data_IF_101250928613
#
_entry.id   IF_101250928613
#
_cell.length_a   1.000
_cell.length_b   1.000
_cell.length_c   1.000
_cell.angle_alpha   90.00
_cell.angle_beta   90.00
_cell.angle_gamma   90.00
#
_symmetry.space_group_name_H-M   'P 1'
#
loop_
_entity.id
_entity.type
_entity.pdbx_description
1 polymer ?
#
# COMPACT_ATOMS: atom_id res chain seq x y z
N UNK A 1 -19.42 -120.88 -41.82
CA UNK A 1 -20.01 -119.83 -42.20
C UNK A 1 -21.09 -118.69 -41.55
N UNK A 2 -21.52 -118.93 -40.15
CA UNK A 2 -22.31 -117.86 -39.18
C UNK A 2 -21.52 -117.12 -38.35
N UNK A 3 -19.71 -117.75 -37.87
CA UNK A 3 -19.29 -116.70 -37.19
C UNK A 3 -18.80 -115.75 -37.59
N UNK A 4 -18.46 -115.42 -38.70
CA UNK A 4 -17.73 -114.45 -40.15
C UNK A 4 -18.80 -113.63 -40.10
N UNK A 5 -19.87 -113.68 -40.44
CA UNK A 5 -21.40 -113.11 -40.53
C UNK A 5 -21.50 -112.25 -39.14
N UNK A 6 -21.36 -113.28 -38.15
CA UNK A 6 -21.74 -112.04 -36.82
C UNK A 6 -21.23 -111.21 -36.38
N UNK A 7 -19.56 -111.53 -36.99
CA UNK A 7 -18.69 -110.69 -36.34
C UNK A 7 -18.35 -109.46 -37.20
N UNK A 8 -18.83 -109.57 -38.35
CA UNK A 8 -18.60 -108.25 -39.32
C UNK A 8 -20.12 -107.56 -39.04
N UNK A 9 -21.03 -108.20 -38.82
CA UNK A 9 -22.30 -107.39 -37.85
C UNK A 9 -21.86 -106.49 -36.72
N UNK A 10 -21.38 -107.00 -35.65
CA UNK A 10 -20.90 -106.59 -34.49
C UNK A 10 -20.26 -105.55 -35.28
N UNK A 11 -19.06 -105.92 -35.90
CA UNK A 11 -18.46 -104.13 -36.07
C UNK A 11 -18.79 -103.06 -36.88
N UNK A 12 -19.94 -103.28 -37.54
CA UNK A 12 -20.98 -102.45 -38.30
C UNK A 12 -21.83 -101.55 -37.39
N UNK A 13 -22.27 -102.32 -36.66
CA UNK A 13 -23.02 -101.71 -35.15
C UNK A 13 -22.25 -100.89 -34.43
N UNK A 14 -20.83 -101.13 -34.16
CA UNK A 14 -20.15 -100.63 -33.22
C UNK A 14 -19.43 -99.42 -33.46
N UNK A 15 -19.43 -99.68 -35.46
CA UNK A 15 -19.10 -98.23 -36.28
C UNK A 15 -20.10 -97.26 -36.25
N UNK A 16 -21.41 -97.56 -36.64
CA UNK A 16 -22.81 -97.05 -36.37
C UNK A 16 -22.96 -96.06 -35.05
N UNK A 17 -22.62 -96.82 -33.79
CA UNK A 17 -23.11 -96.42 -32.81
C UNK A 17 -21.87 -95.22 -32.49
N UNK A 18 -20.90 -95.45 -32.63
CA UNK A 18 -19.05 -94.88 -32.79
C UNK A 18 -19.51 -93.43 -33.77
N UNK A 19 -19.81 -93.55 -34.11
CA UNK A 19 -19.99 -92.50 -35.38
C UNK A 19 -21.14 -91.43 -35.10
N UNK A 20 -22.06 -92.10 -34.48
CA UNK A 20 -23.76 -91.42 -33.95
C UNK A 20 -23.28 -90.80 -32.42
N UNK A 21 -22.42 -91.43 -31.78
CA UNK A 21 -21.63 -90.76 -30.57
C UNK A 21 -20.36 -89.73 -30.69
N UNK A 22 -19.74 -89.95 -31.95
CA UNK A 22 -19.10 -88.52 -32.06
C UNK A 22 -19.75 -87.91 -32.43
N UNK A 23 -20.62 -88.01 -33.72
CA UNK A 23 -21.81 -86.65 -34.13
C UNK A 23 -22.16 -86.27 -32.52
N UNK A 24 -22.97 -86.49 -31.91
CA UNK A 24 -23.59 -85.94 -30.95
C UNK A 24 -22.94 -85.55 -29.76
N UNK A 25 -21.76 -85.88 -29.93
CA UNK A 25 -20.56 -85.24 -28.96
C UNK A 25 -19.86 -83.83 -29.73
N UNK A 26 -20.03 -84.09 -30.98
CA UNK A 26 -19.30 -82.21 -31.77
C UNK A 26 -20.76 -81.61 -31.82
N UNK A 27 -21.96 -81.94 -31.73
CA UNK A 27 -22.88 -80.96 -31.93
C UNK A 27 -23.32 -80.54 -30.58
N UNK A 28 -23.09 -81.22 -29.06
CA UNK A 28 -23.20 -80.49 -27.85
C UNK A 28 -22.00 -79.30 -27.58
N UNK A 29 -20.77 -79.81 -28.28
CA UNK A 29 -19.33 -79.24 -28.20
C UNK A 29 -19.79 -77.53 -29.05
N UNK A 30 -20.45 -78.22 -30.13
CA UNK A 30 -20.09 -76.92 -31.03
C UNK A 30 -21.73 -76.07 -30.46
N UNK A 31 -22.45 -76.07 -30.10
CA UNK A 31 -24.18 -76.06 -29.21
C UNK A 31 -23.28 -75.07 -27.95
N UNK A 32 -22.40 -75.46 -26.93
CA UNK A 32 -22.00 -74.99 -25.76
C UNK A 32 -21.19 -73.88 -26.59
N UNK A 33 -19.68 -74.26 -27.52
CA UNK A 33 -19.03 -73.35 -27.69
C UNK A 33 -20.11 -71.91 -28.70
N UNK A 34 -20.92 -71.94 -29.00
CA UNK A 34 -21.72 -70.68 -29.46
C UNK A 34 -22.17 -69.89 -28.06
N UNK A 35 -22.56 -70.59 -27.70
CA UNK A 35 -23.48 -70.01 -26.14
C UNK A 35 -22.53 -68.73 -25.54
N UNK A 36 -21.13 -69.59 -25.06
CA UNK A 36 -20.46 -69.04 -24.60
C UNK A 36 -20.02 -68.16 -25.17
N UNK A 37 -19.44 -68.14 -27.33
CA UNK A 37 -19.53 -66.72 -27.66
C UNK A 37 -20.59 -65.58 -27.54
N UNK A 38 -21.75 -66.04 -27.64
CA UNK A 38 -22.90 -65.04 -27.15
C UNK A 38 -22.92 -64.54 -26.11
N UNK A 39 -22.08 -65.02 -24.99
CA UNK A 39 -22.37 -64.22 -23.51
C UNK A 39 -21.48 -63.75 -23.56
N UNK A 40 -19.92 -63.73 -24.11
CA UNK A 40 -18.83 -62.78 -24.09
C UNK A 40 -19.28 -61.65 -25.07
N UNK A 41 -19.97 -61.61 -26.00
CA UNK A 41 -19.92 -61.21 -27.26
C UNK A 41 -21.36 -59.87 -26.28
N UNK A 42 -22.10 -60.27 -25.47
CA UNK A 42 -23.34 -59.93 -24.58
C UNK A 42 -22.43 -58.69 -23.98
N UNK A 43 -21.43 -59.81 -23.34
CA UNK A 43 -20.87 -58.81 -21.96
C UNK A 43 -19.92 -58.01 -22.72
N UNK A 44 -19.21 -57.95 -23.70
CA UNK A 44 -18.29 -57.37 -24.37
C UNK A 44 -18.90 -56.30 -24.39
N UNK A 45 -20.60 -55.99 -25.47
CA UNK A 45 -21.01 -55.01 -25.57
C UNK A 45 -21.67 -54.28 -24.70
N UNK A 46 -22.41 -54.88 -23.48
CA UNK A 46 -22.54 -53.95 -22.42
C UNK A 46 -21.28 -53.27 -21.82
N UNK A 47 -20.36 -53.69 -21.28
CA UNK A 47 -18.98 -53.05 -21.15
C UNK A 47 -18.61 -51.95 -22.11
N UNK A 48 -18.51 -52.47 -23.13
CA UNK A 48 -18.41 -51.46 -24.42
C UNK A 48 -19.66 -50.00 -24.22
N UNK A 49 -20.75 -50.51 -24.31
CA UNK A 49 -22.10 -49.06 -24.06
C UNK A 49 -21.93 -48.82 -22.76
N UNK A 50 -21.24 -49.51 -21.25
CA UNK A 50 -21.24 -48.64 -20.32
C UNK A 50 -19.93 -47.27 -20.50
N UNK A 51 -19.06 -48.13 -20.45
CA UNK A 51 -18.13 -46.95 -21.27
C UNK A 51 -18.61 -45.94 -22.30
N UNK A 52 -19.12 -45.92 -23.09
CA UNK A 52 -19.62 -44.85 -24.21
C UNK A 52 -20.43 -43.79 -23.24
N UNK A 53 -21.31 -44.49 -22.27
CA UNK A 53 -22.25 -43.45 -20.96
C UNK A 53 -21.39 -43.17 -20.30
N UNK A 54 -20.37 -43.55 -19.57
CA UNK A 54 -19.06 -42.73 -19.21
C UNK A 54 -18.67 -41.89 -19.24
N UNK A 55 -18.21 -42.22 -20.90
CA UNK A 55 -17.33 -40.99 -21.17
C UNK A 55 -18.34 -39.62 -22.00
N UNK A 56 -19.54 -39.94 -22.75
CA UNK A 56 -20.48 -38.85 -22.53
C UNK A 56 -20.64 -38.26 -21.37
N UNK A 57 -20.93 -39.29 -20.41
CA UNK A 57 -20.95 -38.22 -19.05
C UNK A 57 -20.31 -37.23 -18.43
N UNK A 58 -18.54 -37.72 -18.93
CA UNK A 58 -17.27 -37.56 -18.32
C UNK A 58 -17.33 -36.07 -19.55
N UNK A 59 -17.31 -35.96 -20.81
CA UNK A 59 -17.23 -34.89 -21.45
C UNK A 59 -18.23 -33.94 -20.99
N UNK A 60 -19.78 -34.47 -21.05
CA UNK A 60 -20.64 -33.62 -20.31
C UNK A 60 -20.28 -32.60 -19.34
N UNK A 61 -19.76 -33.29 -18.04
CA UNK A 61 -19.15 -32.68 -17.10
C UNK A 61 -18.30 -31.79 -17.06
N UNK A 62 -17.12 -32.07 -18.00
CA UNK A 62 -16.23 -31.13 -18.28
C UNK A 62 -16.14 -29.86 -19.27
N UNK A 63 -17.47 -30.33 -19.91
CA UNK A 63 -17.90 -28.93 -20.64
C UNK A 63 -18.87 -27.96 -19.94
N UNK A 64 -19.72 -28.78 -18.91
CA UNK A 64 -20.17 -28.01 -18.07
C UNK A 64 -19.06 -27.36 -17.19
N UNK A 65 -18.40 -28.02 -16.32
CA UNK A 65 -17.26 -27.11 -15.85
C UNK A 65 -16.58 -25.89 -16.65
N UNK A 66 -16.43 -26.17 -17.77
CA UNK A 66 -15.85 -25.37 -19.10
C UNK A 66 -16.86 -24.38 -19.44
N UNK A 67 -17.56 -24.27 -19.30
CA UNK A 67 -18.66 -23.00 -19.64
C UNK A 67 -19.36 -22.27 -18.60
N UNK A 68 -19.25 -23.30 -17.41
CA UNK A 68 -19.16 -22.15 -15.90
C UNK A 68 -17.17 -21.34 -15.70
N UNK A 69 -16.65 -21.86 -16.15
CA UNK A 69 -15.44 -21.01 -16.19
C UNK A 69 -15.16 -20.01 -16.77
N UNK A 70 -15.68 -19.99 -18.39
CA UNK A 70 -15.51 -18.86 -19.65
C UNK A 70 -17.24 -18.33 -18.99
N UNK A 71 -17.84 -18.57 -18.69
CA UNK A 71 -18.68 -17.49 -18.18
C UNK A 71 -18.84 -16.70 -16.72
N UNK A 72 -17.45 -17.20 -15.87
CA UNK A 72 -17.18 -16.67 -14.70
C UNK A 72 -16.18 -15.80 -15.49
N UNK A 73 -15.18 -16.00 -16.15
CA UNK A 73 -14.23 -15.02 -16.50
C UNK A 73 -14.62 -13.78 -17.57
N UNK A 74 -16.03 -13.86 -18.46
CA UNK A 74 -16.42 -13.02 -19.03
C UNK A 74 -16.82 -11.87 -18.12
N UNK A 75 -17.32 -12.53 -16.88
CA UNK A 75 -18.72 -11.87 -16.33
C UNK A 75 -17.05 -10.74 -15.67
N UNK A 76 -16.37 -11.19 -14.96
CA UNK A 76 -15.34 -11.01 -14.57
C UNK A 76 -14.49 -9.52 -15.27
N UNK A 77 -14.26 -9.96 -16.58
CA UNK A 77 -13.81 -9.23 -17.59
C UNK A 77 -14.62 -8.02 -18.03
N UNK A 78 -16.05 -8.24 -17.90
CA UNK A 78 -16.66 -6.84 -18.06
C UNK A 78 -16.90 -6.37 -16.75
N UNK A 79 -17.09 -6.62 -15.32
CA UNK A 79 -17.10 -6.16 -14.31
C UNK A 79 -15.70 -5.39 -14.73
N UNK A 80 -14.52 -5.34 -14.62
CA UNK A 80 -13.29 -4.88 -15.12
C UNK A 80 -13.35 -3.75 -15.78
N UNK A 81 -13.80 -4.17 -17.66
CA UNK A 81 -13.93 -2.99 -18.41
C UNK A 81 -15.27 -2.05 -17.95
N UNK A 82 -16.06 -2.20 -16.77
CA UNK A 82 -17.30 -1.20 -16.74
C UNK A 82 -16.15 -0.22 -15.47
N UNK A 83 -15.49 -0.85 -14.48
CA UNK A 83 -14.61 -0.09 -13.40
C UNK A 83 -13.54 0.61 -14.02
N UNK A 84 -12.84 0.35 -15.80
CA UNK A 84 -11.86 1.17 -16.33
C UNK A 84 -12.42 2.19 -16.91
N UNK A 85 -14.16 2.23 -17.65
CA UNK A 85 -14.86 2.94 -18.32
C UNK A 85 -15.10 4.07 -17.35
N UNK A 86 -16.15 3.82 -15.86
CA UNK A 86 -16.07 4.85 -14.86
C UNK A 86 -14.68 5.32 -14.38
N UNK A 87 -13.48 4.46 -14.76
CA UNK A 87 -12.30 5.33 -13.94
C UNK A 87 -11.67 6.32 -15.14
N UNK A 88 -11.89 6.01 -16.73
CA UNK A 88 -11.88 6.77 -17.70
C UNK A 88 -12.65 7.83 -17.58
N UNK A 89 -13.83 7.84 -17.17
CA UNK A 89 -14.62 9.34 -17.39
C UNK A 89 -14.73 10.00 -16.18
N UNK A 90 -14.49 9.53 -15.05
CA UNK A 90 -14.16 10.22 -13.94
C UNK A 90 -12.70 11.17 -14.53
N UNK A 91 -11.60 10.38 -15.08
CA UNK A 91 -10.44 10.92 -15.19
C UNK A 91 -10.66 12.33 -16.36
N UNK A 92 -11.48 12.04 -17.30
CA UNK A 92 -12.01 12.65 -18.24
C UNK A 92 -12.68 13.88 -18.03
N UNK A 93 -13.35 13.78 -16.77
CA UNK A 93 -13.98 15.02 -16.22
C UNK A 93 -13.59 15.52 -15.24
N UNK A 94 -12.04 15.30 -14.83
CA UNK A 94 -10.89 15.63 -13.79
C UNK A 94 -10.69 16.94 -14.83
N UNK A 95 -10.22 16.47 -16.09
CA UNK A 95 -9.51 17.02 -16.68
C UNK A 95 -9.80 17.86 -17.40
N UNK A 96 -11.10 18.18 -17.66
CA UNK A 96 -12.37 19.16 -18.48
C UNK A 96 -12.23 20.39 -17.25
N UNK A 97 -12.37 19.64 -16.40
CA UNK A 97 -12.20 20.44 -14.77
C UNK A 97 -11.11 21.69 -14.78
N UNK A 98 -10.16 20.75 -15.04
CA UNK A 98 -8.28 21.17 -15.31
C UNK A 98 -8.37 22.74 -16.30
N UNK A 99 -8.54 21.80 -17.76
CA UNK A 99 -8.85 23.06 -18.84
C UNK A 99 -9.72 24.26 -18.36
N UNK A 100 -10.99 24.45 -18.10
CA UNK A 100 -11.84 25.37 -17.17
C UNK A 100 -10.61 26.26 -16.21
N UNK A 101 -10.40 25.66 -15.57
CA UNK A 101 -9.24 26.36 -14.33
C UNK A 101 -7.84 26.99 -15.11
N UNK A 102 -7.53 26.48 -16.28
CA UNK A 102 -6.33 26.66 -16.93
C UNK A 102 -6.80 28.21 -17.84
N UNK A 103 -8.19 27.78 -18.53
CA UNK A 103 -8.63 28.83 -19.03
C UNK A 103 -9.36 29.97 -18.41
N UNK A 104 -9.37 29.89 -17.44
CA UNK A 104 -9.80 30.96 -16.92
C UNK A 104 -8.71 31.98 -16.05
N UNK A 105 -7.72 31.12 -15.82
CA UNK A 105 -6.58 31.29 -15.57
C UNK A 105 -5.55 32.35 -16.40
N UNK A 106 -5.15 31.76 -17.39
CA UNK A 106 -4.93 32.20 -18.87
C UNK A 106 -5.75 34.04 -18.96
N UNK A 107 -6.87 33.58 -19.13
CA UNK A 107 -7.69 35.16 -19.39
C UNK A 107 -7.86 36.09 -18.02
N UNK A 108 -7.29 35.89 -16.89
CA UNK A 108 -7.23 36.46 -15.40
C UNK A 108 -5.62 36.89 -15.80
N UNK A 109 -4.23 35.99 -16.04
CA UNK A 109 -2.95 36.57 -16.48
C UNK A 109 -3.44 37.87 -17.40
N UNK A 110 -4.15 37.86 -18.90
CA UNK A 110 -4.13 38.43 -19.57
C UNK A 110 -4.71 39.59 -19.23
N UNK A 111 -5.55 39.75 -18.38
CA UNK A 111 -6.41 41.07 -18.08
C UNK A 111 -5.50 41.88 -16.94
N UNK A 112 -4.64 40.93 -16.14
CA UNK A 112 -3.62 41.52 -15.27
C UNK A 112 -2.15 42.41 -16.25
N UNK A 113 -2.36 41.46 -17.06
CA UNK A 113 -0.65 41.97 -18.19
C UNK A 113 -1.20 43.73 -18.73
N UNK A 114 -2.62 43.34 -19.29
CA UNK A 114 -2.91 44.89 -19.88
C UNK A 114 -3.46 45.60 -18.76
N UNK A 115 -3.41 45.59 -17.41
CA UNK A 115 -3.68 46.42 -16.68
C UNK A 115 -2.39 47.22 -16.05
N UNK A 116 -0.91 45.78 -15.81
CA UNK A 116 -0.07 45.72 -16.15
C UNK A 116 0.33 47.22 -17.13
N UNK A 117 0.80 47.06 -17.96
CA UNK A 117 1.04 47.48 -19.65
C UNK A 117 0.54 48.96 -19.13
N UNK A 118 -1.09 49.21 -18.88
CA UNK A 118 -1.86 50.67 -18.92
C UNK A 118 -0.87 51.69 -17.59
N UNK A 119 -0.81 50.68 -16.76
CA UNK A 119 -0.21 51.06 -15.33
C UNK A 119 1.06 51.75 -15.48
N UNK A 120 2.02 50.96 -16.55
CA UNK A 120 3.55 51.00 -16.65
C UNK A 120 3.59 52.24 -17.36
N UNK A 121 2.42 52.57 -18.47
CA UNK A 121 2.21 53.56 -19.34
C UNK A 121 1.64 55.21 -18.40
N UNK A 122 0.86 55.07 -17.82
CA UNK A 122 0.34 55.97 -16.74
C UNK A 122 1.95 56.59 -15.74
N UNK A 123 2.56 55.80 -15.00
CA UNK A 123 3.74 56.00 -14.22
C UNK A 123 4.92 56.28 -15.43
N UNK A 124 4.45 56.10 -16.45
CA UNK A 124 5.98 57.10 -17.31
C UNK A 124 5.27 58.54 -18.04
N UNK A 125 4.02 58.37 -17.69
CA UNK A 125 3.61 59.98 -18.18
C UNK A 125 3.50 60.55 -17.21
N UNK A 126 3.05 60.06 -15.47
CA UNK A 126 3.55 60.51 -14.66
C UNK A 126 5.11 61.07 -14.03
N UNK A 127 5.87 60.31 -14.50
CA UNK A 127 7.22 60.51 -14.57
C UNK A 127 7.93 61.84 -14.91
N UNK A 128 6.89 61.82 -16.63
CA UNK A 128 7.41 62.79 -17.40
C UNK A 128 7.25 64.49 -17.09
N UNK A 129 5.90 63.94 -16.29
CA UNK A 129 5.47 64.86 -15.25
C UNK A 129 5.48 65.99 -14.59
N UNK A 130 6.02 65.10 -13.96
CA UNK A 130 7.16 65.48 -12.31
C UNK A 130 8.16 65.87 -12.81
N UNK A 131 8.67 65.34 -13.71
CA UNK A 131 10.36 66.01 -14.36
C UNK A 131 10.02 67.24 -14.36
N UNK A 132 9.01 67.96 -15.52
CA UNK A 132 8.36 68.77 -15.99
C UNK A 132 8.50 69.95 -15.24
N UNK A 133 7.40 69.54 -13.94
CA UNK A 133 7.30 70.79 -12.89
C UNK A 133 8.05 70.49 -12.06
N UNK A 134 9.81 69.43 -11.85
CA UNK A 134 10.61 69.72 -11.79
C UNK A 134 11.34 70.64 -11.99
N UNK A 135 11.59 70.78 -12.95
CA UNK A 135 12.33 71.87 -13.98
C UNK A 135 11.75 73.18 -13.84
N UNK A 136 10.33 73.62 -13.43
CA UNK A 136 9.75 74.68 -13.27
C UNK A 136 9.67 75.06 -12.17
N UNK A 137 9.67 74.43 -11.12
CA UNK A 137 10.19 74.51 -9.68
C UNK A 137 11.67 75.08 -9.90
N UNK A 138 12.42 74.35 -10.48
CA UNK A 138 13.78 75.07 -10.31
C UNK A 138 14.13 75.98 -11.36
N UNK A 139 13.13 76.17 -12.08
CA UNK A 139 13.49 77.46 -12.92
C UNK A 139 12.27 79.02 -12.07
N UNK A 140 11.41 78.84 -11.30
CA UNK A 140 10.81 79.26 -10.38
C UNK A 140 11.66 79.30 -9.23
N UNK A 141 12.68 78.61 -8.84
CA UNK A 141 13.53 78.80 -7.77
C UNK A 141 14.86 79.59 -8.14
N UNK A 142 15.31 79.27 -9.31
CA UNK A 142 16.15 80.39 -9.67
C UNK A 142 15.57 81.96 -9.91
N UNK A 143 14.29 81.84 -10.37
CA UNK A 143 13.78 83.59 -10.22
C UNK A 143 13.63 84.48 -8.83
N UNK A 144 13.46 83.38 -7.83
CA UNK A 144 13.00 83.78 -6.57
C UNK A 144 14.41 83.62 -5.68
N UNK A 145 15.38 83.85 -5.90
CA UNK A 145 16.51 83.68 -5.02
C UNK A 145 16.73 84.71 -3.90
N UNK A 146 16.17 84.94 -3.44
CA UNK A 146 15.89 85.61 -2.25
C UNK A 146 15.74 85.14 -1.39
N UNK A 147 15.70 83.70 -0.69
CA UNK A 147 16.06 82.83 0.52
C UNK A 147 17.65 82.59 0.87
N UNK A 148 17.59 82.63 2.18
CA UNK A 148 18.95 82.57 3.12
C UNK A 148 19.41 81.23 2.95
N UNK A 149 20.82 80.81 2.96
CA UNK A 149 21.03 79.90 2.80
C UNK A 149 20.85 78.71 3.33
N UNK A 150 20.66 79.28 4.56
CA UNK A 150 19.51 77.93 6.01
C UNK A 150 18.25 77.60 4.96
N UNK A 151 17.45 78.49 5.16
CA UNK A 151 16.48 78.10 3.90
C UNK A 151 16.07 76.93 2.49
N UNK A 152 17.44 77.70 1.56
CA UNK A 152 17.21 76.85 1.16
C UNK A 152 17.90 75.28 1.40
N UNK A 153 18.49 75.39 2.37
CA UNK A 153 19.40 73.78 2.73
C UNK A 153 18.00 72.95 3.67
N UNK A 154 17.08 73.68 4.23
CA UNK A 154 16.29 73.23 5.20
C UNK A 154 14.70 72.15 3.83
N UNK A 155 14.80 72.89 2.73
CA UNK A 155 14.10 72.61 1.21
C UNK A 155 14.52 71.53 1.22
N UNK A 156 15.91 71.83 0.80
CA UNK A 156 16.63 70.76 -0.53
C UNK A 156 16.13 69.08 0.93
N UNK A 157 16.48 69.11 1.85
CA UNK A 157 17.02 68.22 2.86
C UNK A 157 14.95 67.92 3.07
N UNK A 158 14.49 68.66 3.05
CA UNK A 158 12.95 67.91 3.11
C UNK A 158 12.60 67.36 2.08
N UNK A 159 12.66 67.80 0.85
CA UNK A 159 12.52 66.65 -0.51
C UNK A 159 13.67 65.74 -0.61
N UNK A 160 14.72 65.82 -0.05
CA UNK A 160 15.56 64.50 -0.21
C UNK A 160 15.10 63.63 0.67
N UNK A 161 14.74 63.56 1.81
CA UNK A 161 13.69 63.05 2.75
C UNK A 161 12.52 62.10 2.22
N UNK A 162 11.65 63.11 1.45
CA UNK A 162 10.52 62.57 1.01
C UNK A 162 10.62 61.51 -0.28
N UNK A 163 11.56 62.14 -0.74
CA UNK A 163 12.46 61.01 -2.31
C UNK A 163 12.71 59.80 -1.78
N UNK A 164 13.42 59.83 -0.48
CA UNK A 164 14.31 58.36 -0.04
C UNK A 164 13.18 57.54 0.70
N UNK A 165 12.73 58.51 1.11
CA UNK A 165 11.27 57.24 1.94
C UNK A 165 10.22 56.43 1.03
N UNK A 166 10.08 57.41 -0.29
CA UNK A 166 9.40 56.47 -1.29
C UNK A 166 10.45 55.40 -2.15
N UNK A 167 11.67 55.84 -2.25
CA UNK A 167 12.71 55.00 -3.28
C UNK A 167 12.89 53.42 -1.89
N UNK A 168 12.71 53.77 -0.77
CA UNK A 168 13.40 52.69 0.60
C UNK A 168 11.40 52.20 0.37
N UNK A 169 10.67 52.48 0.40
CA UNK A 169 9.34 51.89 0.28
C UNK A 169 8.93 51.19 -0.89
N UNK A 170 9.31 51.08 -1.78
CA UNK A 170 9.34 50.60 -3.48
C UNK A 170 10.28 49.38 -3.50
N UNK A 171 11.91 49.65 -2.66
CA UNK A 171 12.64 48.75 -2.86
C UNK A 171 12.07 47.65 -1.88
N UNK A 172 11.76 47.89 -0.37
CA UNK A 172 11.35 47.16 0.46
C UNK A 172 10.00 46.12 0.03
N UNK A 173 9.32 46.82 -0.81
CA UNK A 173 7.89 46.15 -1.34
C UNK A 173 9.01 45.44 -2.36
N UNK A 174 9.79 45.30 -3.23
CA UNK A 174 10.61 44.71 -4.38
C UNK A 174 11.06 43.56 -3.75
N UNK A 175 11.26 44.01 -2.50
CA UNK A 175 12.81 42.69 -1.72
C UNK A 175 11.75 41.90 -1.29
N UNK A 176 10.51 42.04 -0.51
CA UNK A 176 9.40 41.31 0.04
C UNK A 176 8.87 40.17 -0.73
N UNK A 177 8.15 40.63 -1.97
CA UNK A 177 8.13 40.52 -3.31
C UNK A 177 9.14 38.98 -4.05
N UNK A 178 10.42 39.73 -3.81
CA UNK A 178 11.30 38.42 -4.23
C UNK A 178 11.85 37.47 -3.53
N UNK A 179 11.89 38.10 -2.24
CA UNK A 179 11.64 36.85 -0.91
C UNK A 179 10.68 35.53 -0.86
N UNK A 180 9.13 36.03 -1.15
CA UNK A 180 8.22 35.52 -1.46
C UNK A 180 7.76 34.31 -2.58
N UNK A 181 8.83 34.69 -3.65
CA UNK A 181 8.74 33.65 -4.94
C UNK A 181 9.93 33.03 -4.56
N UNK A 182 10.86 33.48 -3.54
CA UNK A 182 12.23 32.72 -4.05
C UNK A 182 11.53 31.63 -2.70
N UNK A 183 10.89 32.00 -1.78
CA UNK A 183 10.76 31.08 -0.55
C UNK A 183 9.66 29.63 -1.34
N UNK A 184 8.58 30.46 -1.95
CA UNK A 184 7.76 29.09 -2.79
C UNK A 184 8.89 28.08 -3.47
N UNK A 185 9.51 28.58 -4.54
CA UNK A 185 10.23 28.26 -5.00
C UNK A 185 11.15 27.06 -4.50
N UNK A 186 11.85 27.53 -3.41
CA UNK A 186 12.52 26.76 -2.42
C UNK A 186 11.81 25.72 -1.63
N UNK A 187 10.72 26.00 -1.40
CA UNK A 187 9.86 25.24 -0.52
C UNK A 187 9.01 24.21 -1.60
N UNK A 188 8.95 24.36 -2.97
CA UNK A 188 8.88 23.15 -4.22
C UNK A 188 10.02 22.37 -4.11
N UNK A 189 10.77 23.14 -4.06
CA UNK A 189 12.38 22.01 -4.72
C UNK A 189 12.30 20.50 -3.52
N UNK A 190 12.07 21.88 -1.91
CA UNK A 190 12.12 20.56 -0.65
C UNK A 190 11.10 19.42 -0.62
N UNK A 191 10.09 19.89 -1.16
CA UNK A 191 8.87 18.63 -1.20
C UNK A 191 9.09 17.80 -2.21
N UNK A 192 9.18 18.20 -3.39
CA UNK A 192 10.15 17.16 -4.61
C UNK A 192 10.63 16.49 -4.48
N UNK A 193 12.20 17.32 -3.56
CA UNK A 193 13.67 16.42 -3.07
C UNK A 193 13.00 14.83 -2.03
N UNK A 194 12.06 15.72 -1.13
CA UNK A 194 11.83 14.86 0.00
C UNK A 194 10.83 13.35 -0.46
N UNK A 195 9.83 13.95 -1.63
CA UNK A 195 8.96 12.58 -2.13
C UNK A 195 10.04 11.94 -3.28
N UNK A 196 11.40 12.78 -3.79
CA UNK A 196 11.96 11.17 -4.59
C UNK A 196 12.73 10.48 -3.45
N UNK A 197 12.89 10.66 -2.26
CA UNK A 197 13.98 10.37 -1.44
C UNK A 197 12.66 8.97 -1.04
N UNK A 198 11.63 9.03 -0.90
CA UNK A 198 10.68 8.10 -0.20
C UNK A 198 9.62 7.49 -0.79
N UNK A 199 9.73 7.73 -1.97
CA UNK A 199 8.77 7.29 -3.09
C UNK A 199 9.09 5.75 -3.63
N UNK A 200 10.12 5.24 -2.84
CA UNK A 200 10.51 3.51 -3.19
C UNK A 200 9.63 2.73 -2.06
N UNK A 201 9.34 3.27 -0.45
CA UNK A 201 9.29 2.47 0.36
C UNK A 201 7.22 2.43 0.49
N UNK A 202 6.40 1.75 -0.82
CA UNK A 202 5.21 1.38 -0.40
C UNK A 202 4.63 0.36 -0.30
N UNK A 203 4.42 0.20 1.18
CA UNK A 203 3.85 -1.44 1.90
C UNK A 203 2.81 -0.88 1.57
N UNK A 204 2.25 -2.65 0.73
CA UNK A 204 0.96 -2.74 0.72
C UNK A 204 0.01 -3.67 2.01
N UNK A 205 -0.82 -2.66 2.46
CA UNK A 205 -1.77 -3.08 3.25
C UNK A 205 -2.57 -4.57 3.34
N UNK A 206 -1.77 -5.61 4.02
CA UNK A 206 -2.18 -7.36 3.73
C UNK A 206 -2.42 -7.56 5.28
N UNK A 207 -3.44 -8.07 5.13
CA UNK A 207 -4.15 -8.92 6.61
C UNK A 207 -3.45 -10.07 6.28
N UNK A 208 -2.42 -10.71 5.58
CA UNK A 208 -2.06 -12.24 5.41
C UNK A 208 -0.86 -12.06 5.26
N UNK A 209 -0.41 -12.95 5.95
CA UNK A 209 1.29 -13.27 5.48
C UNK A 209 1.11 -14.79 4.76
N UNK A 210 2.07 -15.13 3.62
CA UNK A 210 2.15 -16.23 3.01
C UNK A 210 3.57 -16.84 3.78
N UNK A 211 3.75 -18.16 4.42
CA UNK A 211 4.60 -18.73 4.26
C UNK A 211 5.45 -20.26 3.73
N UNK A 212 6.32 -20.09 2.98
CA UNK A 212 7.04 -21.14 2.21
C UNK A 212 7.08 -22.19 2.50
N UNK A 213 6.98 -23.48 2.45
CA UNK A 213 7.36 -25.10 3.21
C UNK A 213 8.35 -25.45 2.11
N UNK A 214 8.94 -26.41 2.69
CA UNK A 214 9.42 -26.48 1.79
C UNK A 214 9.41 -28.23 1.52
N UNK A 215 8.23 -28.89 1.60
CA UNK A 215 7.68 -29.45 1.06
C UNK A 215 6.21 -29.97 1.50
N UNK A 216 5.11 -30.97 1.05
CA UNK A 216 3.99 -30.95 1.84
C UNK A 216 4.29 -31.81 2.98
N UNK A 217 5.00 -32.84 3.15
CA UNK A 217 5.11 -33.11 4.49
C UNK A 217 5.34 -32.59 5.69
N UNK A 218 5.20 -31.25 5.44
CA UNK A 218 5.58 -30.06 6.59
C UNK A 218 4.01 -29.35 7.05
N UNK A 219 2.89 -29.72 6.00
CA UNK A 219 1.37 -29.14 6.86
C UNK A 219 1.21 -30.08 7.30
N UNK A 220 1.76 -31.00 7.23
CA UNK A 220 1.22 -32.44 8.14
C UNK A 220 1.78 -32.07 10.01
N UNK A 221 2.58 -32.16 9.97
CA UNK A 221 3.63 -31.60 10.85
C UNK A 221 3.65 -30.25 11.67
N UNK A 222 3.46 -29.15 11.00
CA UNK A 222 2.01 -27.84 11.45
C UNK A 222 0.96 -28.22 11.68
N UNK A 223 0.14 -29.08 11.56
CA UNK A 223 -0.80 -29.57 12.08
C UNK A 223 -1.02 -30.10 13.54
N UNK A 224 -0.04 -31.06 12.65
CA UNK A 224 0.32 -32.39 13.71
C UNK A 224 -0.71 -33.32 14.32
N UNK A 225 -0.68 -34.22 15.08
CA UNK A 225 -1.76 -35.17 15.54
C UNK A 225 -3.02 -34.51 16.45
N UNK A 226 -4.37 -34.78 15.73
CA UNK A 226 -5.90 -34.59 15.66
C UNK A 226 -5.25 -32.70 16.35
N UNK A 227 -4.39 -31.92 15.15
CA UNK A 227 -4.73 -30.22 15.23
C UNK A 227 -3.68 -29.64 16.24
N UNK A 228 -3.01 -31.07 17.33
CA UNK A 228 -2.23 -30.16 18.20
C UNK A 228 -1.52 -29.38 18.37
N UNK A 229 -0.63 -29.22 17.25
CA UNK A 229 0.42 -28.13 17.08
C UNK A 229 -0.26 -27.22 16.34
N UNK A 230 -0.99 -27.42 15.36
CA UNK A 230 -1.54 -25.65 14.96
C UNK A 230 -2.21 -25.50 15.86
N UNK A 231 -3.04 -25.48 17.18
CA UNK A 231 -3.59 -25.19 17.95
C UNK A 231 -2.73 -24.46 18.98
N UNK A 232 -1.70 -25.27 19.10
CA UNK A 232 -0.79 -24.34 19.99
C UNK A 232 -0.16 -23.37 19.42
N UNK A 233 0.19 -23.09 18.07
CA UNK A 233 0.76 -22.35 17.60
C UNK A 233 -0.08 -20.71 17.43
N UNK A 234 -1.50 -21.21 17.11
CA UNK A 234 -2.43 -20.30 17.39
C UNK A 234 -2.42 -19.63 18.66
N UNK A 235 -2.78 -20.43 19.63
CA UNK A 235 -2.68 -20.03 21.08
C UNK A 235 -2.14 -18.80 21.68
N UNK A 236 -0.59 -19.34 21.30
CA UNK A 236 0.70 -18.59 21.70
C UNK A 236 1.22 -17.30 20.72
N UNK A 237 0.69 -17.37 19.59
CA UNK A 237 0.75 -16.14 18.13
C UNK A 237 -0.47 -15.22 18.62
N UNK A 238 -1.37 -15.82 18.30
CA UNK A 238 -2.49 -15.33 18.99
C UNK A 238 -2.82 -14.57 17.24
N UNK A 239 -2.48 -16.08 16.11
CA UNK A 239 -2.56 -15.84 14.58
C UNK A 239 -3.23 -16.84 14.31
N UNK A 240 -4.39 -16.63 13.28
CA UNK A 240 -4.93 -18.17 12.77
C UNK A 240 -3.99 -18.49 11.53
N UNK A 241 -3.68 -19.83 11.52
CA UNK A 241 -3.18 -20.45 10.74
C UNK A 241 -3.76 -21.64 9.63
N UNK A 242 -4.08 -20.40 8.36
CA UNK A 242 -4.64 -21.36 7.66
C UNK A 242 -4.03 -22.19 6.54
N UNK A 243 -4.54 -23.48 6.65
CA UNK A 243 -3.33 -24.63 5.86
C UNK A 243 -4.66 -24.91 5.15
N UNK A 244 -4.68 -24.91 3.44
CA UNK A 244 -5.30 -24.99 2.49
C UNK A 244 -4.66 -25.83 1.47
N UNK A 245 -5.29 -26.00 0.11
CA UNK A 245 -4.84 -26.81 -0.67
C UNK A 245 -4.12 -26.14 -1.68
N UNK A 246 -3.25 -24.74 -1.71
CA UNK A 246 -2.04 -24.35 -2.14
C UNK A 246 -0.67 -25.01 -1.43
N UNK A 247 -0.20 -24.94 -2.76
CA UNK A 247 0.95 -25.96 -3.14
C UNK A 247 2.21 -25.20 -2.27
N UNK A 248 2.55 -26.09 -0.97
CA UNK A 248 3.81 -25.63 -0.21
C UNK A 248 3.38 -24.14 0.68
N UNK A 249 2.83 -23.97 1.06
CA UNK A 249 2.85 -22.56 1.28
C UNK A 249 1.30 -23.00 2.50
N UNK A 250 1.53 -21.75 3.40
CA UNK A 250 0.67 -22.20 4.82
C UNK A 250 0.53 -19.88 4.24
N UNK A 251 -1.05 -19.59 5.30
CA UNK A 251 -1.06 -18.47 5.82
C UNK A 251 -1.29 -18.51 6.67
N UNK A 252 -0.80 -17.13 7.05
CA UNK A 252 -1.09 -16.51 8.29
C UNK A 252 -1.98 -15.05 8.25
N UNK A 253 -3.03 -14.82 8.94
CA UNK A 253 -4.08 -14.48 9.65
C UNK A 253 -3.75 -13.98 10.66
N UNK A 254 -3.80 -12.28 10.67
CA UNK A 254 -4.10 -11.59 11.58
C UNK A 254 -4.26 -10.53 11.06
N UNK A 255 -4.75 -9.43 12.07
CA UNK A 255 -5.12 -7.73 11.77
C UNK A 255 -4.15 -7.33 12.70
N UNK A 256 -3.38 -7.95 13.56
CA UNK A 256 -2.19 -7.43 14.32
C UNK A 256 -1.18 -7.60 13.15
N UNK A 257 -0.53 -6.63 12.76
CA UNK A 257 1.18 -6.95 11.66
C UNK A 257 2.05 -7.47 12.70
N UNK A 258 2.09 -6.94 13.96
CA UNK A 258 3.44 -7.90 14.52
C UNK A 258 3.69 -9.49 15.05
N UNK A 259 2.49 -9.11 15.56
CA UNK A 259 1.69 -10.47 15.99
C UNK A 259 2.18 -11.75 15.02
N UNK A 260 1.48 -11.15 13.25
CA UNK A 260 1.86 -12.19 12.35
C UNK A 260 3.12 -11.96 11.75
N UNK A 261 4.32 -10.83 12.56
CA UNK A 261 5.53 -10.78 11.84
C UNK A 261 6.10 -12.02 12.80
N UNK A 262 5.94 -12.29 14.16
CA UNK A 262 6.22 -13.06 15.08
C UNK A 262 6.17 -14.57 14.77
N UNK A 263 5.02 -14.65 13.98
CA UNK A 263 3.89 -15.59 14.30
C UNK A 263 5.24 -16.41 12.82
N UNK A 264 5.77 -15.63 11.54
CA UNK A 264 6.19 -15.57 10.46
C UNK A 264 7.90 -15.63 10.24
N UNK A 265 7.95 -15.48 11.79
CA UNK A 265 9.83 -16.16 11.97
C UNK A 265 9.55 -17.24 12.83
N UNK A 266 8.40 -17.42 13.61
CA UNK A 266 8.30 -18.68 14.56
C UNK A 266 8.15 -19.87 13.59
N UNK A 267 7.54 -19.65 12.62
CA UNK A 267 7.22 -20.61 11.80
C UNK A 267 8.37 -21.19 10.72
N UNK A 268 9.36 -19.87 9.99
CA UNK A 268 10.61 -19.92 9.90
C UNK A 268 11.32 -20.90 10.44
N UNK A 269 11.46 -20.54 11.68
CA UNK A 269 12.32 -21.23 12.91
C UNK A 269 12.12 -22.56 12.78
N UNK A 270 10.95 -22.99 12.90
CA UNK A 270 10.17 -24.10 13.44
C UNK A 270 10.44 -25.30 11.90
N UNK A 271 10.07 -24.35 10.58
CA UNK A 271 10.35 -25.38 9.91
C UNK A 271 11.89 -25.47 9.20
N UNK A 272 13.14 -24.83 9.76
CA UNK A 272 14.16 -25.45 9.70
C UNK A 272 14.93 -26.27 10.54
N UNK A 273 14.18 -26.18 11.57
CA UNK A 273 14.61 -26.64 13.15
C UNK A 273 13.88 -28.29 12.82
N UNK A 274 13.03 -28.47 12.08
CA UNK A 274 12.30 -29.44 11.40
C UNK A 274 11.78 -30.06 12.45
N UNK A 275 12.06 -29.87 13.82
CA UNK A 275 10.88 -30.57 15.08
C UNK A 275 9.99 -29.83 15.44
N UNK A 276 8.66 -29.79 15.41
CA UNK A 276 7.33 -29.11 15.36
C UNK A 276 6.74 -29.96 16.18
N UNK A 277 6.30 -29.83 17.80
CA UNK A 277 5.83 -30.15 18.95
C UNK A 277 5.46 -29.32 19.77
N UNK A 278 4.46 -29.06 20.49
CA UNK A 278 3.64 -28.21 21.44
C UNK A 278 5.24 -27.39 22.28
N UNK A 279 5.82 -28.22 23.39
CA UNK A 279 6.78 -27.51 24.01
C UNK A 279 7.87 -26.75 23.19
N UNK A 280 8.21 -27.45 22.01
CA UNK A 280 9.04 -27.02 21.27
C UNK A 280 8.53 -25.82 20.64
N UNK A 281 7.40 -25.37 20.12
CA UNK A 281 6.84 -23.93 19.90
C UNK A 281 6.52 -23.33 20.61
N UNK A 282 6.52 -23.49 21.89
CA UNK A 282 6.65 -22.37 23.00
C UNK A 282 8.24 -21.71 23.26
N UNK A 283 8.63 -22.72 23.28
CA UNK A 283 10.32 -22.39 23.36
C UNK A 283 10.71 -21.34 22.20
N UNK A 284 10.86 -21.53 21.17
CA UNK A 284 10.67 -21.10 19.97
C UNK A 284 9.99 -19.39 19.47
N UNK A 285 8.73 -19.80 19.73
CA UNK A 285 7.56 -18.52 20.45
C UNK A 285 8.58 -17.46 21.16
N UNK A 286 8.72 -18.02 22.66
CA UNK A 286 9.29 -17.25 23.80
C UNK A 286 11.07 -16.07 23.19
N UNK A 287 11.46 -17.23 22.23
CA UNK A 287 13.18 -16.37 21.72
C UNK A 287 12.50 -15.46 20.98
N UNK A 288 11.92 -15.53 19.73
CA UNK A 288 11.60 -14.61 18.99
C UNK A 288 11.16 -13.91 19.63
N UNK A 289 9.80 -13.66 20.42
CA UNK A 289 9.14 -12.75 20.69
C UNK A 289 9.91 -11.57 21.35
N UNK A 290 11.05 -12.11 22.04
CA UNK A 290 12.48 -11.81 22.79
C UNK A 290 13.27 -10.63 21.66
N UNK A 291 13.53 -11.46 20.54
CA UNK A 291 14.50 -10.97 19.68
C UNK A 291 13.31 -10.06 19.01
N UNK A 292 12.18 -10.08 18.85
CA UNK A 292 11.39 -9.31 17.70
C UNK A 292 11.21 -7.78 18.79
N UNK A 293 11.16 -8.07 20.07
CA UNK A 293 11.62 -6.84 20.86
C UNK A 293 12.87 -5.88 21.04
N UNK A 294 14.14 -6.88 20.96
CA UNK A 294 15.12 -6.32 21.03
C UNK A 294 15.06 -5.43 19.03
N UNK A 295 14.63 -6.04 18.38
CA UNK A 295 14.31 -5.10 16.87
C UNK A 295 13.53 -4.37 16.88
N UNK A 296 12.65 -4.61 17.55
CA UNK A 296 11.87 -3.02 18.23
C UNK A 296 12.09 -1.70 18.44
N UNK A 297 13.05 -2.14 19.43
CA UNK A 297 13.86 -1.44 19.91
C UNK A 297 15.47 -0.16 18.96
N UNK A 298 15.32 -1.56 17.92
CA UNK A 298 16.93 -0.93 17.50
C UNK A 298 15.84 -0.40 16.19
N UNK A 299 14.81 -0.42 15.52
CA UNK A 299 14.19 0.79 14.61
C UNK A 299 13.95 2.04 15.42
N UNK A 300 13.36 1.66 16.40
CA UNK A 300 13.06 2.90 17.32
C UNK A 300 14.56 3.51 17.34
N UNK A 301 15.52 3.53 17.90
CA UNK A 301 16.63 4.06 17.99
C UNK A 301 17.19 4.23 16.80
N UNK A 302 17.22 3.65 15.75
CA UNK A 302 17.26 4.00 14.78
C UNK A 302 16.50 5.31 13.89
N UNK A 303 15.32 5.08 14.01
CA UNK A 303 14.79 6.49 13.78
C UNK A 303 15.34 7.97 14.13
N UNK A 304 15.68 7.58 15.66
CA UNK A 304 15.88 8.75 16.21
C UNK A 304 17.47 9.24 16.12
N UNK A 305 18.01 8.58 15.53
CA UNK A 305 19.41 8.54 15.21
C UNK A 305 19.56 9.25 13.90
N UNK A 306 18.87 9.11 13.19
CA UNK A 306 18.65 9.44 11.74
C UNK A 306 18.22 10.91 12.03
N UNK A 307 16.86 10.92 12.56
CA UNK A 307 16.71 12.22 12.90
C UNK A 307 17.60 13.70 13.75
N UNK A 308 18.35 12.70 14.49
CA UNK A 308 19.03 13.51 15.34
C UNK A 308 18.24 14.22 16.58
N UNK A 309 17.06 13.86 17.19
CA UNK A 309 16.36 13.31 18.03
C UNK A 309 16.50 13.02 19.23
N UNK A 310 17.07 13.59 20.40
CA UNK A 310 17.52 12.94 21.55
C UNK A 310 16.73 13.48 22.49
N UNK A 311 16.86 12.56 23.70
CA UNK A 311 16.16 12.28 25.13
C UNK A 311 14.84 12.00 25.09
N UNK A 312 14.48 10.74 24.53
CA UNK A 312 12.98 10.21 24.75
C UNK A 312 12.92 8.84 25.46
N UNK A 313 12.15 8.93 26.22
CA UNK A 313 11.72 8.03 27.21
C UNK A 313 11.74 6.50 26.26
N UNK A 314 11.83 5.45 27.00
CA UNK A 314 12.40 4.58 26.49
C UNK A 314 10.86 3.56 25.56
N UNK A 315 10.30 3.72 26.54
CA UNK A 315 8.45 3.09 26.10
C UNK A 315 8.17 3.56 24.93
N UNK A 316 8.18 5.08 24.88
CA UNK A 316 8.01 6.31 23.71
C UNK A 316 9.45 5.50 22.37
N UNK A 317 10.41 4.79 22.95
CA UNK A 317 10.99 4.52 21.45
C UNK A 317 10.44 3.34 21.50
N UNK A 318 10.39 2.46 22.12
CA UNK A 318 9.31 0.85 21.69
C UNK A 318 8.00 1.46 21.21
N UNK A 319 7.92 2.41 21.05
CA UNK A 319 6.46 2.53 20.15
C UNK A 319 6.40 3.62 19.21
N UNK A 320 7.75 4.05 18.43
CA UNK A 320 8.17 4.11 17.45
C UNK A 320 8.61 3.36 17.14
N UNK A 321 9.15 2.03 17.53
CA UNK A 321 9.68 1.17 16.89
C UNK A 321 8.74 0.18 16.41
N UNK A 322 7.37 -0.13 16.67
CA UNK A 322 6.27 -0.80 17.08
C UNK A 322 6.12 -0.28 15.45
N UNK A 323 5.84 1.28 15.16
CA UNK A 323 5.36 1.61 13.78
C UNK A 323 6.00 0.78 12.76
N UNK A 324 7.28 0.43 12.70
CA UNK A 324 7.70 -0.10 11.54
C UNK A 324 6.72 -1.66 11.08
N UNK A 325 6.22 -2.00 12.18
CA UNK A 325 5.87 -2.86 11.26
C UNK A 325 4.05 -2.85 11.45
N UNK A 326 3.87 -1.50 11.29
CA UNK A 326 1.96 -0.94 10.87
C UNK A 326 1.97 -0.45 9.73
N UNK A 327 1.30 -0.95 8.85
CA UNK A 327 0.84 0.01 7.46
C UNK A 327 -0.43 0.70 7.96
N UNK A 328 -0.34 1.94 6.89
CA UNK A 328 -1.60 2.41 6.80
C UNK A 328 -1.70 3.39 5.66
N UNK A 329 -3.03 2.93 4.80
CA UNK A 329 -3.08 3.39 3.49
C UNK A 329 -2.11 3.60 2.46
N UNK A 330 -1.53 2.03 2.55
CA UNK A 330 -0.13 1.51 2.32
C UNK A 330 0.56 2.41 2.36
N UNK A 331 1.14 2.63 3.19
CA UNK A 331 2.30 3.73 3.82
C UNK A 331 2.55 2.56 4.57
N UNK A 332 4.25 2.31 5.12
CA UNK A 332 4.68 2.28 6.23
C UNK A 332 4.96 3.10 7.53
N UNK A 333 3.90 3.36 8.42
CA UNK A 333 3.37 4.48 9.33
C UNK A 333 5.31 4.79 9.80
N UNK A 334 6.14 4.30 10.04
CA UNK A 334 7.25 4.23 10.31
C UNK A 334 8.34 5.16 9.37
N UNK A 335 8.37 4.74 8.27
CA UNK A 335 8.71 5.64 6.97
C UNK A 335 8.14 7.18 7.03
N UNK A 336 6.71 6.66 6.95
CA UNK A 336 5.95 7.67 6.95
C UNK A 336 6.12 8.94 8.21
N UNK A 337 6.57 8.56 9.41
CA UNK A 337 6.65 9.50 10.54
C UNK A 337 8.08 9.86 10.19
N UNK A 338 9.11 9.75 9.72
CA UNK A 338 10.19 9.69 9.23
C UNK A 338 10.34 11.04 8.47
N UNK A 339 9.40 10.69 7.70
CA UNK A 339 9.67 11.68 6.32
C UNK A 339 8.66 13.34 6.68
N UNK A 340 7.24 12.70 7.60
CA UNK A 340 6.77 13.82 7.97
C UNK A 340 7.56 14.54 9.30
N UNK A 341 8.65 14.30 9.63
CA UNK A 341 9.90 14.60 10.34
C UNK A 341 10.53 15.56 9.96
N UNK A 342 10.98 14.84 8.74
CA UNK A 342 12.16 15.71 8.00
C UNK A 342 11.08 16.75 7.38
N UNK A 343 10.24 16.76 6.57
CA UNK A 343 9.33 17.38 6.15
C UNK A 343 9.40 18.83 7.01
N UNK A 344 8.47 18.30 7.95
CA UNK A 344 8.21 19.51 9.08
C UNK A 344 9.36 20.54 9.94
N UNK A 345 10.59 19.66 9.79
CA UNK A 345 12.22 20.13 10.16
C UNK A 345 12.41 21.04 9.40
N UNK A 346 12.80 20.67 8.11
CA UNK A 346 13.15 20.99 6.79
C UNK A 346 11.94 22.74 6.78
N UNK A 347 10.87 22.77 6.81
CA UNK A 347 9.91 23.51 7.27
C UNK A 347 10.46 24.72 8.21
N UNK A 348 10.41 24.31 9.20
CA UNK A 348 10.88 24.64 10.40
C UNK A 348 12.22 25.92 10.31
N UNK A 349 13.41 25.14 9.57
CA UNK A 349 14.71 25.50 9.47
C UNK A 349 14.42 27.11 8.81
N UNK A 350 13.83 26.59 7.16
CA UNK A 350 13.18 28.07 5.94
C UNK A 350 12.21 29.19 7.01
N UNK A 351 11.48 28.83 8.10
CA UNK A 351 10.64 29.89 8.38
C UNK A 351 11.93 30.39 10.03
N UNK A 352 12.67 29.63 10.80
CA UNK A 352 13.51 30.29 11.82
C UNK A 352 13.12 29.57 13.14
N UNK A 353 12.32 28.49 12.79
CA UNK A 353 11.52 27.47 14.43
C UNK A 353 12.82 26.61 14.77
N UNK A 354 11.76 26.18 15.86
CA UNK A 354 12.95 24.85 16.38
C UNK A 354 12.58 23.87 15.44
N UNK A 355 14.06 23.66 14.87
CA UNK A 355 14.36 22.03 13.32
C UNK A 355 13.85 21.19 14.59
N UNK A 356 14.52 20.86 15.48
CA UNK A 356 14.76 19.66 16.40
C UNK A 356 13.18 18.99 17.10
N UNK A 357 12.77 20.60 17.97
CA UNK A 357 11.18 19.93 17.76
C UNK A 357 10.35 19.45 16.90
N UNK A 358 10.24 20.22 15.80
CA UNK A 358 9.63 20.31 14.86
C UNK A 358 9.84 18.60 14.39
N UNK A 359 11.09 17.81 14.40
CA UNK A 359 10.85 16.86 13.89
C UNK A 359 10.81 15.84 14.94
N UNK A 360 10.69 16.00 16.10
CA UNK A 360 10.19 15.54 16.89
C UNK A 360 8.36 15.12 17.17
N UNK A 361 7.96 16.12 16.71
CA UNK A 361 6.20 16.52 16.51
C UNK A 361 6.13 15.83 15.33
N UNK A 362 6.85 15.71 14.34
CA UNK A 362 6.80 14.66 13.41
C UNK A 362 6.60 13.58 13.34
N UNK A 363 7.81 13.03 13.88
CA UNK A 363 8.02 11.81 14.55
C UNK A 363 6.75 10.79 15.27
N UNK A 364 6.09 11.86 16.16
CA UNK A 364 5.42 11.08 16.85
C UNK A 364 3.86 11.67 16.52
N UNK A 365 3.62 12.50 15.53
CA UNK A 365 2.19 12.80 15.62
C UNK A 365 1.50 11.68 15.04
N UNK A 366 1.87 10.34 14.55
CA UNK A 366 1.03 9.34 14.31
C UNK A 366 0.80 8.48 15.40
N UNK A 367 1.95 8.28 16.53
CA UNK A 367 2.26 7.32 17.42
C UNK A 367 1.31 6.48 18.33
N UNK A 368 0.24 6.94 17.99
CA UNK A 368 -1.09 6.12 19.01
C UNK A 368 -1.44 5.13 17.76
N UNK A 369 -0.85 5.02 16.41
CA UNK A 369 -0.75 3.76 15.44
C UNK A 369 -0.43 2.68 15.84
N UNK A 370 0.56 2.87 17.04
CA UNK A 370 1.69 1.85 18.06
C UNK A 370 0.34 0.70 18.31
N UNK A 371 -0.50 1.24 19.19
CA UNK A 371 -1.37 0.40 19.77
C UNK A 371 -3.21 0.61 19.40
N UNK A 372 -3.18 1.20 18.52
CA UNK A 372 -4.91 1.11 18.15
C UNK A 372 -5.82 -0.23 17.92
N UNK A 373 -4.91 -0.68 18.49
CA UNK A 373 -5.43 -2.41 17.93
C UNK A 373 -5.65 -3.17 19.38
N UNK A 374 -5.05 -2.53 20.48
CA UNK A 374 -4.97 -2.85 21.92
C UNK A 374 -6.01 -1.81 22.59
N UNK A 375 -6.06 -0.99 22.04
CA UNK A 375 -7.00 0.33 23.17
C UNK A 375 -7.79 1.01 21.71
N UNK A 376 -9.70 1.12 22.77
CA UNK A 376 -10.66 1.83 22.02
C UNK A 376 -10.40 3.07 22.36
N UNK A 377 -10.49 3.65 20.89
CA UNK A 377 -9.93 5.15 20.93
C UNK A 377 -9.88 5.41 19.31
N UNK A 378 -9.69 6.89 19.11
CA UNK A 378 -8.74 7.48 17.40
C UNK A 378 -7.36 7.36 18.12
N UNK A 379 -6.47 6.94 16.76
CA UNK A 379 -4.92 7.02 16.71
C UNK A 379 -4.49 8.66 17.56
N UNK A 380 -5.16 9.34 17.10
CA UNK A 380 -4.83 10.65 17.59
C UNK A 380 -4.89 11.31 19.55
N UNK A 381 -6.27 10.46 19.42
CA UNK A 381 -6.68 10.54 21.28
C UNK A 381 -5.81 9.89 21.91
N UNK A 382 -5.10 8.26 21.52
CA UNK A 382 -4.37 7.81 22.13
C UNK A 382 -3.20 8.30 22.26
N UNK A 383 -2.35 8.50 20.99
CA UNK A 383 -1.16 9.50 20.58
C UNK A 383 -0.98 10.40 22.38
N UNK A 384 -2.12 11.40 21.81
CA UNK A 384 -1.82 12.52 22.85
C UNK A 384 -1.85 11.69 24.10
N UNK A 385 -2.70 10.84 24.68
CA UNK A 385 -2.50 10.51 25.89
C UNK A 385 -1.33 9.61 26.16
N UNK A 386 -0.77 9.21 25.33
CA UNK A 386 0.50 8.23 25.47
C UNK A 386 2.20 9.57 25.46
N UNK A 387 1.47 10.84 24.53
CA UNK A 387 2.55 11.63 24.92
C UNK A 387 2.53 12.43 26.37
N UNK A 388 1.25 12.20 26.62
CA UNK A 388 1.17 13.04 28.12
C UNK A 388 1.50 12.22 29.04
N UNK A 389 1.69 10.62 29.30
CA UNK A 389 2.20 10.11 29.44
C UNK A 389 3.76 10.04 30.38
N UNK A 390 3.95 10.17 29.02
CA UNK A 390 5.71 9.68 28.79
C UNK A 390 6.57 11.13 29.09
N UNK A 391 5.69 12.39 28.70
CA UNK A 391 6.37 13.65 29.82
C UNK A 391 6.66 14.50 28.29
N UNK A 392 6.21 14.78 27.21
CA UNK A 392 6.94 14.97 25.59
C UNK A 392 5.66 16.36 25.93
N UNK A 393 6.55 17.48 25.00
CA UNK A 393 5.97 18.98 25.51
C UNK A 393 4.80 19.28 25.26
N UNK A 394 3.73 20.22 25.42
CA UNK A 394 2.81 20.83 25.25
C UNK A 394 3.01 21.04 23.44
N UNK A 395 3.76 21.38 22.79
CA UNK A 395 3.82 21.88 21.13
C UNK A 395 3.62 20.56 20.45
N UNK A 396 4.37 19.43 21.43
CA UNK A 396 4.15 17.92 20.53
C UNK A 396 2.75 17.85 20.86
N UNK A 397 2.38 17.55 21.77
CA UNK A 397 0.75 17.41 22.14
C UNK A 397 -0.17 17.75 21.67
N UNK A 398 0.18 19.04 21.46
CA UNK A 398 -0.93 20.02 20.50
C UNK A 398 -0.49 19.74 18.83
N UNK A 399 0.66 19.11 18.09
CA UNK A 399 1.05 18.31 17.33
C UNK A 399 0.03 17.62 16.94
N UNK A 400 0.01 16.71 17.88
CA UNK A 400 -0.49 15.34 17.42
C UNK A 400 -2.00 15.58 17.88
N UNK A 401 -2.57 16.42 18.67
CA UNK A 401 -4.28 16.68 18.74
C UNK A 401 -4.48 17.22 17.55
N UNK A 402 -4.01 17.83 16.86
CA UNK A 402 -4.15 18.97 15.63
C UNK A 402 -3.83 18.63 14.07
N UNK A 403 -2.90 17.79 14.22
CA UNK A 403 -2.79 17.07 12.58
C UNK A 403 -3.65 16.94 11.46
N UNK A 404 -4.87 16.25 12.46
CA UNK A 404 -6.59 16.15 11.16
C UNK A 404 -6.97 17.33 11.57
N UNK A 405 -7.13 18.25 12.38
CA UNK A 405 -7.89 19.70 12.66
C UNK A 405 -9.00 19.29 12.95
N UNK A 406 -8.85 18.07 14.08
CA UNK A 406 -10.12 17.84 15.32
C UNK A 406 -9.86 18.79 16.25
N UNK A 407 -8.97 19.55 16.34
CA UNK A 407 -8.27 20.79 17.30
C UNK A 407 -7.44 21.58 16.89
N UNK A 408 -7.81 22.79 17.49
CA UNK A 408 -7.04 23.88 16.91
C UNK A 408 -5.54 23.86 16.58
N UNK A 409 -4.53 24.11 16.14
CA UNK A 409 -3.03 24.24 16.14
C UNK A 409 -2.81 26.08 17.01
N UNK A 410 -2.08 25.63 17.94
CA UNK A 410 -1.59 26.64 18.81
C UNK A 410 -0.11 27.07 18.90
N UNK A 411 0.56 26.14 17.51
CA UNK A 411 2.04 26.69 17.57
C UNK A 411 2.23 26.53 15.86
N UNK A 412 2.99 27.22 15.54
CA UNK A 412 3.53 27.20 14.06
C UNK A 412 3.70 25.36 13.44
N UNK A 413 4.97 25.04 15.11
CA UNK A 413 5.33 23.46 14.50
C UNK A 413 3.94 22.65 14.32
N UNK A 414 3.35 23.01 15.03
CA UNK A 414 1.44 22.44 15.02
C UNK A 414 1.09 22.23 13.91
N UNK A 415 1.13 23.60 13.16
CA UNK A 415 0.40 23.81 11.80
C UNK A 415 1.93 23.17 10.79
N UNK A 416 3.24 23.03 10.78
CA UNK A 416 4.47 22.54 9.60
C UNK A 416 3.83 20.59 9.79
N UNK A 417 4.04 20.63 11.02
CA UNK A 417 3.51 19.05 11.23
C UNK A 417 2.29 18.11 10.47
N UNK A 418 0.62 19.22 10.24
CA UNK A 418 -0.07 19.07 9.73
C UNK A 418 0.04 18.86 7.99
N UNK A 419 0.36 20.47 7.65
CA UNK A 419 1.24 20.41 6.31
C UNK A 419 2.06 19.28 5.95
N UNK A 420 3.24 18.66 6.80
CA UNK A 420 4.02 17.83 6.28
C UNK A 420 3.32 16.09 6.10
N UNK A 421 2.41 16.21 6.89
CA UNK A 421 1.55 14.75 6.80
C UNK A 421 0.47 14.91 5.46
N UNK A 422 -0.07 15.84 5.65
CA UNK A 422 -0.28 15.70 4.16
C UNK A 422 0.26 15.78 2.80
N UNK A 423 1.55 16.32 2.94
CA UNK A 423 2.27 15.86 1.84
C UNK A 423 2.73 14.97 1.99
N UNK A 424 3.44 13.93 2.79
CA UNK A 424 3.53 12.41 2.75
C UNK A 424 2.66 11.25 2.35
N UNK A 425 1.38 12.16 2.85
CA UNK A 425 0.67 11.23 2.36
C UNK A 425 -0.28 11.25 1.12
N UNK A 426 0.08 12.65 0.15
CA UNK A 426 0.03 12.68 -1.56
C UNK A 426 0.66 11.76 -2.39
#
# INVERSE_FOLDING_TARGET
MNQIILSTLLLLVGLVIGFGLTMLINTLRKNNATKKIEEMLEEANKKADQLKRDSIMEVKEKNYQLKQEVDKEIKEKKQELKENELRLEKRESSMDKRDEICQKREATLDEREEKLTQRQKEIQQEQIEVENLKKEQLDLLEKISGFSKEKAKEVVMQKVKESMAREVTVYINEKEMEAKITAEKKAKELIVTSMQRYAADIASDQTVTVVSLPNEDMKGRLIGREGRNIRTIEAVTGVDLIIDDTPEAVVLSSFDPLRREIARVMLEALIKDGRVHPTRIEEVYDKVAKEMKEQIMDYGNGALFELGVTKMNPELIELVGKLHFRTSYGQNALSHSLEVAELAGLMAAEIGEDVNLAKRAGLLHDIGKAVDHEIEGSHVSIGVDLAKKYGEGEVVINAIASHHGDTDSTSVIANLVAIADALSAS
#
